data_IF_526936549950
#
_entry.id   IF_526936549950
#
_cell.length_a   1.000
_cell.length_b   1.000
_cell.length_c   1.000
_cell.angle_alpha   90.00
_cell.angle_beta   90.00
_cell.angle_gamma   90.00
#
_symmetry.space_group_name_H-M   'P 1'
#
loop_
_entity.id
_entity.type
_entity.pdbx_description
1 polymer ?
#
# COMPACT_ATOMS: atom_id res chain seq x y z
N UNK A 1 -19.24 25.40 17.86
CA UNK A 1 -18.98 26.28 16.88
C UNK A 1 -18.94 25.44 15.33
N UNK A 2 -20.03 25.47 15.25
CA UNK A 2 -20.31 25.87 13.55
C UNK A 2 -19.23 25.97 13.08
N UNK A 3 -19.41 24.74 11.90
CA UNK A 3 -18.92 24.53 10.35
C UNK A 3 -19.27 25.53 9.21
N UNK A 4 -18.49 26.61 8.81
CA UNK A 4 -19.09 27.35 7.60
C UNK A 4 -18.95 26.36 6.09
N UNK A 5 -19.65 25.29 5.68
CA UNK A 5 -20.13 26.15 4.63
C UNK A 5 -18.99 26.07 3.56
N UNK A 6 -18.48 24.84 2.50
CA UNK A 6 -19.19 24.99 1.01
C UNK A 6 -18.20 25.68 0.07
N UNK A 7 -17.45 25.22 -0.68
CA UNK A 7 -16.76 25.81 -1.88
C UNK A 7 -17.17 26.85 -2.71
N UNK A 8 -16.46 27.69 -2.30
CA UNK A 8 -16.31 28.65 -3.19
C UNK A 8 -14.53 29.53 -3.15
N UNK A 9 -14.38 29.71 -4.10
CA UNK A 9 -14.71 29.26 -5.78
C UNK A 9 -13.15 29.48 -6.29
N UNK A 10 -12.79 28.61 -7.87
CA UNK A 10 -11.52 28.97 -8.20
C UNK A 10 -10.20 28.09 -7.34
N UNK A 11 -10.21 26.48 -7.62
CA UNK A 11 -9.29 25.23 -7.66
C UNK A 11 -9.99 23.94 -8.20
N UNK A 12 -10.88 24.04 -9.18
CA UNK A 12 -11.63 23.18 -9.61
C UNK A 12 -10.47 22.36 -10.46
N UNK A 13 -9.20 21.08 -9.65
CA UNK A 13 -9.37 19.78 -10.83
C UNK A 13 -8.47 19.43 -9.87
N UNK A 14 -7.52 19.74 -8.48
CA UNK A 14 -6.19 18.90 -8.23
C UNK A 14 -5.93 18.92 -6.83
N UNK A 15 -7.12 18.56 -6.24
CA UNK A 15 -6.27 18.74 -4.35
C UNK A 15 -7.39 18.18 -3.47
N UNK A 16 -6.90 16.45 -3.71
CA UNK A 16 -7.15 15.81 -2.49
C UNK A 16 -6.51 14.58 -2.58
N UNK A 17 -5.20 14.66 -2.85
CA UNK A 17 -3.79 13.65 -2.90
C UNK A 17 -3.17 14.12 -1.79
N UNK A 18 -3.63 14.24 -0.49
CA UNK A 18 -2.75 14.21 0.37
C UNK A 18 -2.23 13.16 1.32
N UNK A 19 -0.97 12.33 0.22
CA UNK A 19 -0.47 11.31 1.06
C UNK A 19 0.17 11.84 2.17
N UNK A 20 -0.04 10.84 3.24
CA UNK A 20 0.66 11.13 4.51
C UNK A 20 2.45 11.43 3.85
N UNK A 21 2.80 12.69 4.62
CA UNK A 21 4.17 13.62 4.84
C UNK A 21 4.82 11.91 5.26
N UNK A 22 4.59 11.06 5.98
CA UNK A 22 5.25 10.09 6.89
C UNK A 22 5.40 8.90 5.98
N UNK A 23 4.68 8.80 4.94
CA UNK A 23 3.91 7.98 4.27
C UNK A 23 4.77 7.89 2.96
N UNK A 24 5.13 9.77 2.37
CA UNK A 24 6.08 9.71 1.45
C UNK A 24 7.62 9.56 1.84
N UNK A 25 8.09 9.85 3.14
CA UNK A 25 9.55 9.78 3.78
C UNK A 25 9.66 8.42 3.72
N UNK A 26 8.83 7.85 4.03
CA UNK A 26 9.30 5.91 4.12
C UNK A 26 9.21 5.17 2.57
N UNK A 27 8.17 5.93 1.40
CA UNK A 27 8.66 5.57 0.24
C UNK A 27 10.28 5.54 -0.61
N UNK A 28 10.35 7.26 0.21
CA UNK A 28 11.81 8.01 -0.21
C UNK A 28 12.62 6.63 0.35
N UNK A 29 13.10 6.51 1.46
CA UNK A 29 14.27 5.52 2.19
C UNK A 29 13.35 4.23 1.36
N UNK A 30 12.83 3.43 1.48
CA UNK A 30 12.65 2.39 0.73
C UNK A 30 13.09 2.54 -0.41
N UNK A 31 12.86 3.58 -1.39
CA UNK A 31 13.71 3.40 -2.88
C UNK A 31 15.15 3.30 -2.69
N UNK A 32 15.91 4.23 -1.98
CA UNK A 32 17.18 4.43 -1.63
C UNK A 32 17.78 2.80 -0.78
N UNK A 33 16.82 2.16 -0.23
CA UNK A 33 17.13 0.91 0.74
C UNK A 33 16.99 -0.40 -0.40
N UNK A 34 16.60 -0.27 -1.46
CA UNK A 34 16.42 -1.22 -2.30
C UNK A 34 16.54 -0.63 -3.74
N UNK A 35 17.36 0.72 -3.94
CA UNK A 35 17.87 0.78 -5.36
C UNK A 35 16.96 0.78 -6.47
N UNK A 36 15.61 1.18 -6.19
CA UNK A 36 14.20 1.45 -6.83
C UNK A 36 14.85 2.64 -6.98
N UNK A 37 14.31 3.02 -8.45
CA UNK A 37 14.16 4.57 -9.00
C UNK A 37 12.48 4.61 -9.43
N UNK A 38 11.66 6.43 -9.53
CA UNK A 38 10.88 6.65 -9.80
C UNK A 38 10.62 5.90 -10.79
N UNK A 39 11.19 5.48 -12.22
CA UNK A 39 11.29 4.93 -13.21
C UNK A 39 10.79 3.87 -13.33
N UNK A 40 11.60 2.77 -12.38
CA UNK A 40 11.20 1.62 -12.26
C UNK A 40 9.89 1.57 -11.89
N UNK A 41 9.10 2.13 -10.64
CA UNK A 41 7.87 2.11 -10.15
C UNK A 41 6.85 2.46 -10.90
N UNK A 42 7.00 3.56 -11.99
CA UNK A 42 6.51 4.07 -13.03
C UNK A 42 6.15 3.05 -13.68
N UNK A 43 6.66 2.69 -14.38
CA UNK A 43 7.58 1.41 -15.29
C UNK A 43 6.29 0.29 -14.86
N UNK A 44 6.62 -0.01 -13.36
CA UNK A 44 6.15 -1.33 -12.93
C UNK A 44 4.80 -1.16 -13.15
N UNK A 45 3.72 0.03 -12.64
CA UNK A 45 2.62 0.43 -12.68
C UNK A 45 2.09 0.51 -13.91
N UNK A 46 3.43 1.03 -14.66
CA UNK A 46 1.76 0.79 -16.23
C UNK A 46 2.14 -0.19 -16.58
N UNK A 47 2.82 -1.51 -16.30
CA UNK A 47 2.80 -2.69 -16.91
C UNK A 47 2.14 -3.03 -16.16
N UNK A 48 0.80 -2.77 -15.51
CA UNK A 48 -0.08 -3.36 -14.43
C UNK A 48 -0.25 -3.72 -13.30
N UNK A 49 1.48 -3.93 -12.45
CA UNK A 49 2.02 -4.55 -11.64
C UNK A 49 1.93 -6.22 -11.15
N UNK A 50 2.41 -6.72 -12.94
CA UNK A 50 2.68 -8.01 -12.81
C UNK A 50 2.89 -8.84 -12.04
N UNK A 51 3.32 -9.71 -12.04
CA UNK A 51 3.79 -11.14 -10.89
C UNK A 51 4.94 -11.56 -10.68
N UNK A 52 5.27 -10.96 -12.00
CA UNK A 52 7.25 -11.04 -12.36
C UNK A 52 7.87 -9.76 -12.49
N UNK A 53 7.76 -9.20 -11.39
CA UNK A 53 8.44 -7.78 -10.94
C UNK A 53 10.00 -8.30 -10.97
N UNK A 54 11.20 -7.45 -11.16
CA UNK A 54 12.50 -7.21 -10.80
C UNK A 54 12.74 -7.54 -9.12
N UNK A 55 13.53 -7.98 -8.49
CA UNK A 55 13.39 -8.27 -7.03
C UNK A 55 13.69 -7.53 -6.01
N UNK A 56 14.52 -6.59 -6.65
CA UNK A 56 14.67 -4.53 -6.00
C UNK A 56 13.23 -4.74 -5.69
N UNK A 57 12.34 -4.49 -6.75
CA UNK A 57 10.71 -3.85 -6.82
C UNK A 57 10.04 -4.77 -5.97
N UNK A 58 10.38 -5.90 -5.65
CA UNK A 58 10.04 -7.02 -4.72
C UNK A 58 10.48 -7.16 -3.33
N UNK A 59 11.62 -6.59 -3.22
CA UNK A 59 11.75 -5.60 -1.34
C UNK A 59 11.81 -4.54 -1.36
N UNK A 60 11.35 -3.55 -2.40
CA UNK A 60 10.58 -2.28 -1.57
C UNK A 60 9.60 -2.25 -1.36
N UNK A 61 8.89 -3.51 -1.61
CA UNK A 61 7.42 -3.98 -1.20
C UNK A 61 7.56 -4.24 0.53
N UNK A 62 8.45 -5.43 0.39
CA UNK A 62 9.20 -5.61 2.36
C UNK A 62 9.40 -4.67 2.86
N UNK A 63 10.19 -3.84 2.56
CA UNK A 63 11.02 -2.65 3.06
C UNK A 63 9.59 -1.91 3.54
N UNK A 64 8.19 -1.69 2.62
CA UNK A 64 7.02 -0.82 3.00
C UNK A 64 6.57 -1.45 4.18
N UNK A 65 6.29 -2.98 4.05
CA UNK A 65 5.28 -3.39 5.10
C UNK A 65 6.04 -3.16 6.05
N UNK A 66 7.83 -3.73 6.55
CA UNK A 66 8.51 -3.75 7.54
C UNK A 66 8.25 -2.64 8.52
N UNK A 67 8.30 -0.95 7.63
CA UNK A 67 8.46 0.05 8.32
C UNK A 67 7.29 0.19 8.53
N UNK A 68 6.18 0.06 8.04
CA UNK A 68 4.80 0.33 8.46
C UNK A 68 4.22 -0.58 9.68
N UNK A 69 5.19 -1.68 9.65
CA UNK A 69 4.79 -3.19 10.98
C UNK A 69 3.96 -3.75 10.34
N UNK A 70 3.75 -4.41 9.15
CA UNK A 70 2.60 -5.02 8.77
C UNK A 70 3.59 -6.59 8.04
N UNK A 71 4.99 -6.60 8.46
CA UNK A 71 6.03 -7.47 8.14
C UNK A 71 6.85 -7.56 9.16
N UNK A 72 7.35 -8.91 9.66
CA UNK A 72 8.39 -8.87 10.53
C UNK A 72 8.95 -10.31 10.07
N UNK A 73 10.45 -10.72 9.79
CA UNK A 73 10.98 -11.63 9.36
C UNK A 73 10.29 -12.72 8.47
N UNK A 74 9.68 -11.78 7.01
CA UNK A 74 9.27 -12.73 6.15
C UNK A 74 7.72 -12.99 6.42
N UNK A 75 7.06 -12.72 7.53
CA UNK A 75 5.70 -13.26 7.73
C UNK A 75 5.18 -12.01 7.77
N UNK A 76 4.19 -11.57 7.26
CA UNK A 76 2.84 -11.05 6.94
C UNK A 76 2.00 -11.03 8.08
N UNK A 77 1.77 -9.68 8.75
CA UNK A 77 1.16 -9.58 10.03
C UNK A 77 -0.49 -8.95 9.60
N UNK A 78 -1.37 -9.75 8.96
CA UNK A 78 -2.70 -9.22 8.75
C UNK A 78 -3.29 -8.71 9.15
N UNK A 79 -3.00 -8.60 11.19
CA UNK A 79 -3.79 -7.78 11.94
C UNK A 79 -3.58 -6.32 12.12
N UNK A 80 -1.90 -6.44 11.98
CA UNK A 80 -1.37 -4.92 11.92
C UNK A 80 -2.24 -4.20 10.65
N UNK A 81 -2.05 -4.75 9.35
CA UNK A 81 -2.78 -4.20 8.58
C UNK A 81 -4.47 -4.03 9.04
N UNK A 82 -4.76 -4.93 9.24
CA UNK A 82 -6.47 -4.38 9.65
C UNK A 82 -6.38 -3.39 10.32
N UNK A 83 -5.76 -3.20 11.48
CA UNK A 83 -5.56 -2.44 12.63
C UNK A 83 -5.25 -1.33 11.98
N UNK A 84 -4.36 -0.66 10.90
CA UNK A 84 -4.49 0.45 10.52
C UNK A 84 -5.00 1.09 9.10
N UNK A 85 -5.61 -0.63 8.36
CA UNK A 85 -7.06 0.11 7.30
C UNK A 85 -7.70 0.70 8.27
N UNK A 86 -8.48 0.19 9.55
CA UNK A 86 -9.74 0.19 10.45
C UNK A 86 -9.47 1.72 10.65
N UNK A 87 -8.40 2.64 10.88
CA UNK A 87 -8.27 3.46 11.15
C UNK A 87 -8.52 4.87 10.02
N UNK A 88 -8.45 4.58 8.56
CA UNK A 88 -8.34 4.98 7.34
C UNK A 88 -9.98 5.29 7.10
N UNK A 89 -10.35 6.73 7.41
CA UNK A 89 -12.42 6.92 6.93
C UNK A 89 -12.40 6.44 5.86
N UNK A 90 -12.20 5.95 4.59
CA UNK A 90 -11.64 5.76 3.29
C UNK A 90 -12.42 4.29 3.27
N UNK A 91 -12.10 3.78 4.50
CA UNK A 91 -11.74 2.00 4.25
C UNK A 91 -13.17 1.70 5.13
N UNK A 92 -13.50 2.29 5.79
CA UNK A 92 -14.93 2.17 6.62
C UNK A 92 -15.88 1.48 5.81
N UNK A 93 -16.38 1.79 4.96
CA UNK A 93 -17.49 1.17 4.31
C UNK A 93 -17.39 0.41 3.63
N UNK A 94 -15.96 -0.73 3.51
CA UNK A 94 -15.99 -1.34 2.77
C UNK A 94 -15.16 -2.44 4.15
N UNK A 95 -15.51 -2.11 4.92
CA UNK A 95 -14.11 -2.80 6.22
C UNK A 95 -14.14 -4.40 6.00
N UNK A 96 -15.28 -5.10 6.18
CA UNK A 96 -15.55 -6.76 5.75
C UNK A 96 -14.96 -7.12 4.68
N UNK A 97 -14.96 -6.57 3.47
CA UNK A 97 -14.53 -6.81 2.26
C UNK A 97 -13.04 -6.65 2.39
N UNK A 98 -12.56 -5.73 2.83
CA UNK A 98 -11.23 -5.78 3.11
C UNK A 98 -10.68 -6.48 3.94
N UNK A 99 -11.33 -7.05 5.48
CA UNK A 99 -11.03 -7.97 6.04
C UNK A 99 -10.67 -9.08 5.24
N UNK A 100 -11.90 -9.90 4.80
CA UNK A 100 -11.88 -11.03 4.05
C UNK A 100 -10.61 -10.83 2.91
N UNK A 101 -10.18 -10.03 2.53
CA UNK A 101 -9.46 -9.77 1.54
C UNK A 101 -8.37 -9.74 2.56
N UNK A 102 -7.57 -9.45 3.40
CA UNK A 102 -6.63 -9.75 4.23
C UNK A 102 -6.37 -10.71 4.29
N UNK A 103 -7.54 -11.49 5.29
CA UNK A 103 -7.44 -12.72 5.70
C UNK A 103 -7.38 -14.06 4.44
N UNK A 104 -7.75 -13.80 3.29
CA UNK A 104 -7.07 -14.55 2.28
C UNK A 104 -5.92 -14.53 1.54
N UNK A 105 -5.32 -13.61 2.30
CA UNK A 105 -3.88 -13.36 1.71
C UNK A 105 -2.41 -13.49 2.94
N UNK A 106 -3.11 -14.06 4.19
CA UNK A 106 -2.14 -13.77 5.38
C UNK A 106 -1.24 -14.94 5.37
N UNK A 107 -1.56 -16.27 4.54
CA UNK A 107 -0.52 -17.37 4.59
C UNK A 107 0.06 -17.21 3.25
N UNK A 108 0.30 -16.40 2.67
CA UNK A 108 1.07 -16.47 1.35
C UNK A 108 2.80 -16.29 1.58
N UNK A 109 3.07 -17.33 1.11
CA UNK A 109 4.63 -17.57 1.49
C UNK A 109 4.99 -17.36 -0.16
N UNK A 110 6.38 -16.49 -0.22
CA UNK A 110 7.45 -16.54 -1.38
C UNK A 110 8.69 -17.48 -1.40
N UNK A 111 9.38 -17.44 -2.46
CA UNK A 111 10.66 -18.07 -2.58
C UNK A 111 11.89 -17.38 -1.59
N UNK A 112 11.38 -16.12 -0.88
CA UNK A 112 12.47 -15.52 0.09
C UNK A 112 11.23 -14.22 0.57
N UNK A 113 11.72 -13.32 1.18
CA UNK A 113 10.99 -12.51 2.33
C UNK A 113 10.43 -11.53 1.46
N UNK A 114 11.20 -11.14 -0.02
CA UNK A 114 10.86 -9.98 -0.32
C UNK A 114 10.12 -10.70 -1.38
N UNK A 115 9.91 -11.51 -2.06
CA UNK A 115 8.96 -12.24 -2.82
C UNK A 115 7.64 -12.78 -2.26
N UNK A 116 8.10 -13.21 -0.89
CA UNK A 116 6.41 -13.21 -0.30
C UNK A 116 5.97 -11.54 0.56
N UNK A 117 6.55 -10.60 0.48
CA UNK A 117 6.05 -9.02 0.17
C UNK A 117 5.35 -8.92 -0.57
N UNK A 118 5.78 -9.15 -1.71
CA UNK A 118 5.32 -8.82 -3.11
C UNK A 118 4.31 -9.70 -3.67
N UNK A 119 4.18 -10.64 -3.33
CA UNK A 119 2.84 -11.78 -3.50
C UNK A 119 1.77 -11.46 -2.26
N UNK A 120 2.03 -11.13 -1.05
CA UNK A 120 0.82 -10.66 -0.20
C UNK A 120 0.04 -9.29 -1.11
N UNK A 121 1.40 -8.68 -1.57
CA UNK A 121 1.10 -6.96 -1.94
C UNK A 121 -0.06 -6.97 -3.14
N UNK A 122 0.39 -8.03 -4.00
CA UNK A 122 -0.49 -8.44 -5.47
C UNK A 122 -1.78 -9.14 -4.88
N UNK A 123 -1.67 -10.04 -3.57
CA UNK A 123 -3.34 -10.91 -3.56
C UNK A 123 -4.00 -9.87 -2.94
N UNK A 124 -3.44 -8.96 -1.86
CA UNK A 124 -4.50 -7.85 -1.21
C UNK A 124 -4.82 -6.91 -2.58
N UNK A 125 -4.46 -6.24 -3.48
CA UNK A 125 -5.05 -5.66 -4.34
C UNK A 125 -5.75 -6.50 -5.42
N UNK A 126 -5.65 -7.63 -5.40
CA UNK A 126 -7.08 -8.53 -6.17
C UNK A 126 -7.81 -8.73 -5.32
N UNK A 127 -7.53 -8.54 -3.78
CA UNK A 127 -9.36 -8.73 -3.22
C UNK A 127 -9.48 -7.31 -2.94
N UNK A 128 -9.12 -6.09 -3.52
CA UNK A 128 -9.09 -4.82 -2.82
C UNK A 128 -9.32 -4.51 -1.62
N UNK A 129 -8.33 -5.32 -1.05
CA UNK A 129 -7.54 -4.97 0.61
C UNK A 129 -6.69 -3.35 0.41
N UNK A 130 -6.41 -3.05 -0.60
CA UNK A 130 -5.62 -1.81 -0.57
C UNK A 130 -6.77 -0.45 -0.70
N UNK A 131 -6.67 0.80 -0.30
CA UNK A 131 -6.85 1.64 -0.84
C UNK A 131 -6.95 1.67 -2.49
N UNK A 132 -8.08 2.28 -2.76
CA UNK A 132 -8.16 2.52 -4.62
C UNK A 132 -7.85 3.72 -4.49
N UNK A 133 -6.81 3.90 -5.59
CA UNK A 133 -6.25 5.47 -5.92
C UNK A 133 -7.56 5.74 -7.17
N UNK A 134 -8.40 6.96 -6.26
CA UNK A 134 -9.43 7.44 -6.98
C UNK A 134 -8.60 7.93 -8.51
#
# INVERSE_FOLDING_TARGET
MKAPLVCAVLALLMAVVQCDPDFRQLMQQCMQETQVTEADLKDFMAGGMQANAKENLKCYAKCLMEKQGHMANGQFNAQALLDTLKKVPQMKDNIDEITSGVEACKNIKGTNECDTAFKVTMCLKEHKATPRPH
#
